data_IF_920852697519
#
_entry.id   IF_920852697519
#
_cell.length_a   1.000
_cell.length_b   1.000
_cell.length_c   1.000
_cell.angle_alpha   90.00
_cell.angle_beta   90.00
_cell.angle_gamma   90.00
#
_symmetry.space_group_name_H-M   'P 1'
#
loop_
_entity.id
_entity.type
_entity.pdbx_description
1 polymer ?
#
# COMPACT_ATOMS: atom_id res chain seq x y z
N UNK A 1 3.57 10.00 -80.93
CA UNK A 1 4.48 9.32 -79.39
C UNK A 1 5.84 9.51 -79.40
N UNK A 2 6.25 9.94 -78.46
CA UNK A 2 7.65 10.68 -78.34
C UNK A 2 8.02 9.16 -77.15
N UNK A 3 9.78 8.76 -77.82
CA UNK A 3 10.42 7.81 -77.50
C UNK A 3 10.70 7.75 -75.92
N UNK A 4 10.36 7.20 -75.08
CA UNK A 4 11.18 7.38 -73.86
C UNK A 4 13.07 6.76 -74.02
N UNK A 5 13.46 7.29 -73.77
CA UNK A 5 15.34 7.12 -74.03
C UNK A 5 15.53 6.15 -72.94
N UNK A 6 16.63 5.43 -72.88
CA UNK A 6 17.39 4.92 -71.51
C UNK A 6 17.53 5.79 -70.50
N UNK A 7 17.93 6.66 -70.86
CA UNK A 7 18.81 7.89 -70.09
C UNK A 7 17.97 8.89 -69.50
N UNK A 8 16.16 9.03 -69.60
CA UNK A 8 15.25 9.23 -68.77
C UNK A 8 14.87 8.65 -68.16
N UNK A 9 14.95 7.22 -68.02
CA UNK A 9 14.76 6.31 -66.79
C UNK A 9 15.40 6.12 -66.16
N UNK A 10 16.80 5.88 -66.26
CA UNK A 10 17.53 5.97 -65.24
C UNK A 10 17.77 7.38 -64.46
N UNK A 11 17.28 8.79 -64.80
CA UNK A 11 17.21 10.10 -64.22
C UNK A 11 16.47 10.08 -63.17
N UNK A 12 14.99 9.45 -63.55
CA UNK A 12 13.60 9.24 -62.70
C UNK A 12 13.85 8.15 -61.29
N UNK A 13 14.86 6.98 -62.02
CA UNK A 13 15.06 5.99 -60.83
C UNK A 13 15.88 6.46 -59.48
N UNK A 14 17.28 7.15 -59.88
CA UNK A 14 18.19 8.02 -59.16
C UNK A 14 17.38 8.56 -58.04
N UNK A 15 16.42 9.42 -58.79
CA UNK A 15 15.41 10.35 -57.82
C UNK A 15 14.65 9.58 -56.39
N UNK A 16 14.54 8.56 -57.02
CA UNK A 16 13.56 7.72 -55.74
C UNK A 16 14.62 7.06 -55.03
N UNK A 17 15.57 6.40 -55.12
CA UNK A 17 16.43 5.99 -54.52
C UNK A 17 17.31 6.67 -53.35
N UNK A 18 17.42 8.03 -53.74
CA UNK A 18 17.77 9.17 -53.10
C UNK A 18 17.12 9.56 -51.70
N UNK A 19 15.23 9.86 -52.23
CA UNK A 19 14.64 9.94 -50.92
C UNK A 19 13.67 8.80 -50.19
N UNK A 20 14.69 7.72 -50.66
CA UNK A 20 14.32 6.35 -49.48
C UNK A 20 15.09 6.29 -48.42
N UNK A 21 16.15 6.75 -49.13
CA UNK A 21 17.46 6.54 -48.26
C UNK A 21 17.32 7.60 -46.53
N UNK A 22 16.73 9.04 -46.75
CA UNK A 22 17.16 9.48 -45.72
C UNK A 22 15.67 9.77 -44.58
N UNK A 23 15.04 8.55 -44.60
CA UNK A 23 14.12 8.24 -43.72
C UNK A 23 14.15 7.30 -42.44
N UNK A 24 15.30 6.80 -42.79
CA UNK A 24 15.25 5.74 -41.50
C UNK A 24 16.05 6.98 -39.71
N UNK A 25 15.25 7.01 -38.76
CA UNK A 25 16.12 7.45 -37.75
C UNK A 25 16.80 6.28 -37.64
N UNK A 26 18.16 6.89 -37.32
CA UNK A 26 19.17 6.16 -36.66
C UNK A 26 18.61 6.24 -35.53
N UNK A 27 18.61 4.58 -35.17
CA UNK A 27 18.60 4.46 -33.93
C UNK A 27 19.77 3.86 -33.63
N UNK A 28 20.61 4.31 -32.78
CA UNK A 28 21.89 4.41 -32.17
C UNK A 28 21.69 2.82 -31.40
N UNK A 29 22.33 1.57 -32.04
CA UNK A 29 22.14 0.56 -31.38
C UNK A 29 22.97 0.85 -29.96
N UNK A 30 22.26 1.49 -28.72
CA UNK A 30 23.23 1.63 -27.61
C UNK A 30 22.98 -0.21 -27.04
N UNK A 31 24.23 -0.58 -27.22
CA UNK A 31 24.00 -2.19 -26.88
C UNK A 31 22.94 -2.41 -25.57
N UNK A 32 22.45 -3.22 -25.76
CA UNK A 32 21.41 -3.88 -25.18
C UNK A 32 22.08 -4.01 -23.61
N UNK A 33 21.58 -3.19 -22.32
CA UNK A 33 22.24 -3.00 -20.67
C UNK A 33 21.14 -4.25 -20.12
N UNK A 34 21.54 -4.54 -18.98
CA UNK A 34 20.41 -5.95 -18.08
C UNK A 34 20.47 -4.59 -16.71
N UNK A 35 19.33 -4.88 -16.51
CA UNK A 35 19.07 -4.69 -14.78
C UNK A 35 19.10 -5.74 -14.10
N UNK A 36 19.78 -5.51 -12.94
CA UNK A 36 19.23 -6.76 -11.47
C UNK A 36 18.25 -6.03 -10.78
N UNK A 37 16.43 -6.32 -10.45
CA UNK A 37 15.46 -6.00 -10.31
C UNK A 37 14.80 -7.40 -9.28
N UNK A 38 15.20 -7.31 -8.19
CA UNK A 38 14.46 -7.54 -6.72
C UNK A 38 12.74 -7.62 -6.79
N UNK A 39 11.85 -8.40 -6.94
CA UNK A 39 10.59 -8.13 -7.20
C UNK A 39 10.15 -8.94 -5.82
N UNK A 40 8.84 -8.78 -5.12
CA UNK A 40 8.04 -9.15 -3.98
C UNK A 40 7.21 -10.30 -4.48
N UNK A 41 7.27 -11.03 -4.19
CA UNK A 41 5.91 -12.68 -4.50
C UNK A 41 5.34 -11.99 -4.25
N UNK A 42 3.84 -12.02 -5.28
CA UNK A 42 2.76 -11.95 -4.83
C UNK A 42 2.20 -12.61 -4.22
N UNK A 43 0.74 -11.40 -3.36
CA UNK A 43 0.10 -12.63 -2.85
C UNK A 43 -0.82 -13.33 -3.13
N UNK A 44 -1.31 -13.51 -4.54
CA UNK A 44 -2.02 -13.78 -5.68
C UNK A 44 -1.05 -14.58 -6.53
N UNK A 45 -0.67 -15.69 -7.49
CA UNK A 45 0.32 -16.22 -8.33
C UNK A 45 -0.01 -15.19 -9.62
N UNK A 46 -1.37 -14.59 -9.76
CA UNK A 46 -1.38 -13.90 -10.95
C UNK A 46 -1.09 -12.61 -10.70
N UNK A 47 -0.56 -12.11 -9.57
CA UNK A 47 0.60 -11.04 -9.39
C UNK A 47 1.70 -11.25 -9.81
N UNK A 48 2.58 -12.58 -9.74
CA UNK A 48 3.66 -12.99 -10.25
C UNK A 48 3.85 -12.95 -12.23
N UNK A 49 2.52 -13.84 -12.24
CA UNK A 49 2.13 -13.62 -14.08
C UNK A 49 2.50 -12.29 -14.23
N UNK A 50 1.27 -11.25 -14.04
CA UNK A 50 1.35 -9.62 -14.13
C UNK A 50 2.88 -9.64 -14.70
N UNK A 51 3.50 -9.94 -13.38
CA UNK A 51 5.01 -8.80 -13.16
C UNK A 51 5.89 -9.74 -14.32
N UNK A 52 6.08 -11.28 -14.53
CA UNK A 52 6.98 -11.67 -15.77
C UNK A 52 6.55 -11.14 -17.08
N UNK A 53 4.82 -11.16 -17.49
CA UNK A 53 4.18 -10.39 -18.81
C UNK A 53 5.02 -9.03 -18.73
N UNK A 54 4.90 -8.13 -18.00
CA UNK A 54 5.24 -6.64 -17.86
C UNK A 54 6.70 -6.51 -18.10
N UNK A 55 7.70 -7.11 -17.73
CA UNK A 55 9.10 -7.57 -17.87
C UNK A 55 9.29 -7.87 -19.34
N UNK A 56 8.68 -9.11 -19.77
CA UNK A 56 8.25 -9.58 -21.42
C UNK A 56 8.40 -8.87 -22.29
N UNK A 57 7.39 -7.94 -22.20
CA UNK A 57 6.99 -6.52 -22.55
C UNK A 57 7.81 -5.81 -23.05
N UNK A 58 8.47 -5.45 -21.64
CA UNK A 58 9.21 -3.86 -21.41
C UNK A 58 10.72 -4.56 -22.42
N UNK A 59 10.47 -5.61 -22.45
CA UNK A 59 12.25 -6.43 -22.97
C UNK A 59 12.30 -6.30 -24.67
N UNK A 60 10.68 -6.38 -25.04
CA UNK A 60 10.45 -6.56 -26.28
C UNK A 60 10.29 -5.11 -27.06
N UNK A 61 9.88 -3.86 -26.46
CA UNK A 61 9.77 -2.35 -26.60
C UNK A 61 10.79 -1.99 -26.22
N UNK A 62 11.78 -2.05 -25.30
CA UNK A 62 13.00 -1.34 -25.16
C UNK A 62 14.42 -1.97 -25.94
N UNK A 63 14.42 -3.39 -26.01
CA UNK A 63 15.55 -3.89 -26.01
C UNK A 63 16.57 -4.31 -24.99
N UNK A 64 16.17 -3.35 -24.41
CA UNK A 64 17.08 -4.23 -22.77
C UNK A 64 16.25 -5.14 -22.09
N UNK A 65 17.58 -5.85 -20.85
CA UNK A 65 17.13 -7.27 -20.35
C UNK A 65 16.96 -6.93 -18.79
N UNK A 66 15.99 -7.86 -18.18
CA UNK A 66 15.88 -7.67 -16.28
C UNK A 66 15.97 -8.80 -16.07
N UNK A 67 17.25 -8.82 -15.58
CA UNK A 67 17.34 -10.22 -14.80
C UNK A 67 17.24 -10.03 -13.54
N UNK A 68 15.74 -10.71 -13.21
CA UNK A 68 14.98 -10.54 -11.89
C UNK A 68 14.67 -11.86 -11.00
N UNK A 69 14.75 -11.10 -9.80
CA UNK A 69 14.09 -12.52 -8.68
C UNK A 69 13.02 -12.14 -7.68
N UNK A 70 11.88 -12.89 -8.32
CA UNK A 70 10.69 -12.85 -7.30
C UNK A 70 10.96 -13.92 -5.86
N UNK A 71 10.83 -13.06 -5.06
CA UNK A 71 11.16 -13.82 -3.76
C UNK A 71 10.42 -12.97 -2.95
N UNK A 72 9.82 -14.03 -1.83
CA UNK A 72 8.94 -14.16 -0.49
C UNK A 72 9.09 -12.29 0.19
N UNK A 73 8.18 -12.32 0.95
CA UNK A 73 8.18 -10.79 1.24
C UNK A 73 8.85 -10.71 2.78
N UNK A 74 9.29 -11.85 3.43
CA UNK A 74 10.18 -11.81 4.56
C UNK A 74 11.20 -11.64 4.29
N UNK A 75 11.92 -12.41 3.21
CA UNK A 75 13.09 -12.86 3.03
C UNK A 75 13.55 -11.72 2.55
N UNK A 76 12.75 -10.87 1.34
CA UNK A 76 12.97 -9.58 0.57
C UNK A 76 13.50 -8.63 1.55
N UNK A 77 12.81 -8.50 2.87
CA UNK A 77 13.47 -7.42 3.60
C UNK A 77 14.23 -7.51 4.15
N UNK A 78 14.92 -8.74 4.67
CA UNK A 78 16.55 -9.05 5.31
C UNK A 78 17.60 -8.84 3.50
N UNK A 79 17.35 -9.28 2.78
CA UNK A 79 17.77 -9.71 1.75
C UNK A 79 18.23 -7.67 1.38
N UNK A 80 17.43 -6.92 1.17
CA UNK A 80 17.50 -5.45 1.23
C UNK A 80 17.87 -4.98 2.33
N UNK A 81 18.18 -5.26 3.25
CA UNK A 81 19.06 -4.55 4.61
C UNK A 81 20.30 -5.24 4.33
N UNK A 82 20.52 -6.29 4.14
CA UNK A 82 21.85 -6.63 3.64
C UNK A 82 22.84 -6.11 2.64
N UNK A 83 21.64 -5.91 1.56
CA UNK A 83 22.55 -5.34 0.29
C UNK A 83 22.72 -4.08 0.68
N UNK A 84 22.13 -3.06 1.31
CA UNK A 84 22.39 -1.81 1.23
C UNK A 84 23.31 -1.55 2.60
N UNK A 85 23.54 -2.53 3.23
CA UNK A 85 24.36 -2.85 4.68
C UNK A 85 26.02 -2.60 3.50
N UNK A 86 25.89 -3.72 2.78
CA UNK A 86 27.26 -4.26 2.27
C UNK A 86 27.66 -3.60 1.02
N UNK A 87 27.08 -2.79 0.74
CA UNK A 87 26.53 -1.97 -0.92
C UNK A 87 26.49 -2.83 -2.07
N UNK A 88 26.70 -4.02 -2.05
CA UNK A 88 26.21 -5.06 -3.12
C UNK A 88 24.60 -4.98 -3.37
N UNK A 89 24.19 -3.66 -3.95
CA UNK A 89 22.49 -3.82 -4.54
C UNK A 89 22.54 -4.58 -5.53
N UNK A 90 21.06 -4.32 -5.86
CA UNK A 90 20.43 -4.45 -7.24
C UNK A 90 20.08 -2.95 -7.84
N UNK A 91 19.83 -3.03 -9.17
CA UNK A 91 19.69 -1.75 -9.80
C UNK A 91 18.13 -1.55 -9.77
N UNK A 92 16.99 -2.29 -9.30
CA UNK A 92 15.97 -2.17 -8.89
C UNK A 92 15.82 -2.93 -7.27
N UNK A 93 14.37 -2.62 -6.73
CA UNK A 93 13.78 -2.85 -5.79
C UNK A 93 11.99 -2.68 -5.46
N UNK A 94 11.46 -3.38 -5.12
CA UNK A 94 9.94 -2.86 -4.36
C UNK A 94 10.32 -2.44 -3.02
N UNK A 95 9.52 -1.36 -2.87
CA UNK A 95 9.53 -0.85 -1.10
C UNK A 95 9.03 -1.81 -0.24
N UNK A 96 10.18 -2.91 0.58
CA UNK A 96 9.28 -3.80 1.66
C UNK A 96 10.09 -3.74 2.79
N UNK A 97 10.03 -3.18 3.65
CA UNK A 97 8.16 -2.86 4.23
C UNK A 97 8.30 -1.46 3.93
N UNK A 98 7.10 -0.97 3.04
CA UNK A 98 6.47 0.62 2.40
C UNK A 98 7.15 1.44 3.42
N UNK A 99 7.21 1.39 4.66
CA UNK A 99 7.75 2.57 5.55
C UNK A 99 9.42 2.72 5.31
N UNK A 100 10.07 1.63 4.57
CA UNK A 100 11.38 1.33 4.86
C UNK A 100 11.99 2.69 3.69
N UNK A 101 11.25 3.17 2.59
CA UNK A 101 11.21 4.29 1.80
C UNK A 101 11.36 5.95 2.34
N UNK A 102 10.98 6.02 3.48
CA UNK A 102 11.12 7.02 4.61
C UNK A 102 12.62 6.81 5.33
N UNK A 103 12.60 5.79 5.70
CA UNK A 103 14.02 5.94 6.12
C UNK A 103 15.47 5.78 5.15
N UNK A 104 14.97 5.00 4.54
CA UNK A 104 16.40 5.05 3.34
C UNK A 104 16.60 6.16 2.16
N UNK A 105 15.05 7.00 2.26
CA UNK A 105 15.54 8.30 2.11
C UNK A 105 16.27 9.19 2.87
N UNK A 106 15.94 9.08 4.30
CA UNK A 106 16.34 10.21 5.27
C UNK A 106 17.79 9.73 5.27
N UNK A 107 18.14 8.35 5.27
CA UNK A 107 19.70 7.84 4.92
C UNK A 107 20.28 8.11 3.72
N UNK A 108 20.10 8.53 2.66
CA UNK A 108 20.47 9.16 1.57
C UNK A 108 20.90 7.97 0.67
N UNK A 109 20.05 6.58 1.26
CA UNK A 109 20.15 5.59 0.29
C UNK A 109 19.95 5.16 -1.07
N UNK A 110 18.87 6.15 -1.27
CA UNK A 110 18.17 6.28 -2.95
C UNK A 110 18.71 6.91 -3.91
N UNK A 111 18.27 6.71 -5.15
CA UNK A 111 18.68 7.54 -6.02
C UNK A 111 17.33 8.63 -6.06
N UNK A 112 17.53 9.43 -6.74
CA UNK A 112 15.96 10.63 -6.77
C UNK A 112 15.63 10.38 -8.28
N UNK A 113 14.53 10.31 -8.45
CA UNK A 113 13.43 9.30 -9.51
C UNK A 113 12.29 10.61 -9.22
N UNK A 114 12.75 12.04 -9.39
CA UNK A 114 12.10 12.72 -9.91
C UNK A 114 11.69 13.15 -11.13
N UNK A 115 13.17 13.01 -12.13
CA UNK A 115 12.54 12.78 -13.55
C UNK A 115 11.49 11.53 -14.29
N UNK A 116 11.59 10.33 -13.33
CA UNK A 116 10.91 9.23 -13.77
C UNK A 116 9.35 9.66 -13.41
N UNK A 117 9.19 10.30 -11.99
CA UNK A 117 7.34 10.28 -11.32
C UNK A 117 7.29 11.48 -12.47
N UNK A 118 7.77 12.68 -12.92
CA UNK A 118 7.53 13.97 -13.61
C UNK A 118 6.54 13.45 -15.18
N UNK A 119 7.09 12.61 -14.81
CA UNK A 119 6.46 12.05 -16.61
C UNK A 119 4.59 11.41 -16.47
N UNK A 120 4.69 11.13 -15.16
CA UNK A 120 3.40 10.63 -15.63
C UNK A 120 2.28 11.51 -13.93
N UNK A 121 2.84 12.78 -13.78
CA UNK A 121 2.36 13.34 -12.51
C UNK A 121 1.10 13.79 -12.71
N UNK A 122 0.80 14.47 -13.23
CA UNK A 122 -0.74 14.45 -13.62
C UNK A 122 -2.02 13.22 -13.56
N UNK A 123 -1.17 11.72 -13.97
CA UNK A 123 -2.60 10.80 -13.52
C UNK A 123 -2.54 10.46 -11.68
N UNK A 124 -1.31 11.04 -11.28
CA UNK A 124 -1.15 10.65 -9.63
C UNK A 124 -2.87 11.18 -8.91
N UNK A 125 -3.21 10.16 -7.82
CA UNK A 125 -3.27 10.89 -6.91
C UNK A 125 -2.37 12.06 -5.86
N UNK A 126 -3.18 12.95 -5.44
CA UNK A 126 -1.81 13.41 -4.18
C UNK A 126 -1.32 12.85 -3.17
N UNK A 127 -1.64 11.80 -2.73
CA UNK A 127 -1.54 10.61 -1.72
C UNK A 127 -0.58 9.95 -2.32
N UNK A 128 -0.62 9.26 -3.42
CA UNK A 128 0.52 8.49 -4.13
C UNK A 128 2.09 9.64 -4.75
N UNK A 129 1.55 11.05 -4.96
CA UNK A 129 2.66 11.66 -4.89
C UNK A 129 3.39 12.08 -3.72
N UNK A 130 2.41 12.21 -2.25
CA UNK A 130 3.01 12.57 -1.35
C UNK A 130 3.63 11.48 -0.53
N UNK A 131 3.22 10.07 -0.52
CA UNK A 131 4.10 8.88 -0.60
C UNK A 131 5.80 8.96 -0.90
N UNK A 132 5.59 9.19 -2.14
CA UNK A 132 6.53 8.94 -3.05
C UNK A 132 7.56 10.10 -2.87
N UNK A 133 7.19 11.24 -2.33
CA UNK A 133 8.33 12.48 -1.88
C UNK A 133 8.57 12.62 -0.53
N UNK A 134 9.70 12.01 -0.36
CA UNK A 134 10.04 11.88 1.06
C UNK A 134 11.71 13.33 1.46
N UNK A 135 11.61 13.00 2.54
CA UNK A 135 12.95 14.13 3.05
C UNK A 135 14.02 13.29 2.98
N UNK A 136 14.94 13.86 2.43
CA UNK A 136 16.48 13.03 2.79
C UNK A 136 17.22 13.97 3.62
N UNK A 137 17.75 12.83 4.84
CA UNK A 137 18.40 13.98 5.79
C UNK A 137 20.00 14.00 5.96
N UNK A 138 20.39 13.66 4.87
CA UNK A 138 21.59 14.43 4.63
C UNK A 138 21.79 15.59 3.19
N UNK A 139 20.98 15.49 2.58
CA UNK A 139 20.95 16.69 1.13
C UNK A 139 20.07 17.73 1.90
N UNK A 140 19.18 17.79 2.94
CA UNK A 140 18.73 18.60 3.40
C UNK A 140 17.38 18.95 2.77
N UNK A 141 16.97 18.03 1.69
CA UNK A 141 15.87 18.41 0.84
C UNK A 141 14.88 17.54 0.10
N UNK A 142 13.62 17.76 -0.20
CA UNK A 142 12.56 16.61 -0.43
C UNK A 142 12.70 16.42 -2.03
N UNK A 143 12.97 15.01 -2.25
CA UNK A 143 12.47 14.79 -3.46
C UNK A 143 11.58 13.27 -3.84
N UNK A 144 11.22 12.60 -5.27
CA UNK A 144 10.84 11.28 -4.86
C UNK A 144 11.99 10.22 -4.86
N UNK A 145 11.66 9.96 -4.20
CA UNK A 145 12.75 8.72 -4.07
C UNK A 145 12.01 7.18 -4.42
N UNK A 146 10.45 7.04 -4.70
CA UNK A 146 10.39 6.31 -5.47
C UNK A 146 9.52 6.37 -6.79
N UNK A 147 8.82 5.53 -7.97
CA UNK A 147 7.84 5.78 -8.16
C UNK A 147 6.65 4.84 -8.10
N UNK A 148 5.61 5.74 -7.53
CA UNK A 148 4.45 4.49 -7.37
C UNK A 148 4.03 4.15 -8.24
N UNK A 149 3.14 2.86 -8.35
CA UNK A 149 2.44 2.18 -9.55
C UNK A 149 1.17 1.72 -8.86
N UNK A 150 0.97 1.33 -7.32
CA UNK A 150 -0.04 1.03 -6.58
C UNK A 150 -0.28 1.63 -5.35
N UNK A 151 -1.54 1.58 -5.34
CA UNK A 151 -2.12 1.77 -3.64
C UNK A 151 -2.91 0.79 -3.03
N UNK A 152 -2.82 0.72 -1.61
CA UNK A 152 -3.17 0.31 -0.34
C UNK A 152 -3.81 0.79 0.41
N UNK A 153 -4.95 0.68 0.99
CA UNK A 153 -5.80 1.02 2.62
C UNK A 153 -6.64 0.07 2.61
N UNK A 154 -7.33 0.24 4.23
CA UNK A 154 -8.24 -0.82 4.47
C UNK A 154 -9.29 -0.28 4.27
N UNK A 155 -10.13 -1.86 4.34
CA UNK A 155 -11.06 -2.11 3.88
C UNK A 155 -12.21 -2.88 5.00
N UNK A 156 -13.55 -3.23 5.18
CA UNK A 156 -13.80 -4.02 6.09
C UNK A 156 -14.88 -4.98 5.04
N UNK A 157 -14.42 -6.26 5.92
CA UNK A 157 -14.54 -7.28 5.00
C UNK A 157 -15.52 -8.28 5.81
N UNK A 158 -16.92 -8.48 5.57
CA UNK A 158 -18.02 -9.17 6.40
C UNK A 158 -18.52 -10.17 6.18
N UNK A 159 -18.47 -11.33 6.55
CA UNK A 159 -19.83 -12.64 6.45
C UNK A 159 -20.89 -12.17 6.55
N UNK A 160 -21.69 -12.15 5.46
CA UNK A 160 -23.27 -11.95 5.00
C UNK A 160 -23.94 -13.08 6.16
N UNK A 161 -23.57 -14.40 5.51
CA UNK A 161 -24.48 -15.34 6.48
C UNK A 161 -24.35 -15.47 7.85
N UNK A 162 -23.13 -15.06 8.22
CA UNK A 162 -23.20 -14.92 9.79
C UNK A 162 -24.36 -13.49 10.69
N UNK A 163 -23.71 -12.62 9.78
CA UNK A 163 -24.88 -11.53 9.99
C UNK A 163 -26.27 -12.42 10.38
N UNK A 164 -27.31 -12.82 9.29
CA UNK A 164 -28.13 -13.12 8.49
C UNK A 164 -28.15 -14.42 10.26
N UNK A 165 -27.41 -14.96 10.26
CA UNK A 165 -27.75 -15.94 11.24
C UNK A 165 -27.64 -15.50 12.78
N UNK A 166 -27.18 -14.32 12.79
CA UNK A 166 -27.58 -13.76 13.98
C UNK A 166 -28.18 -13.06 14.38
N UNK A 167 -29.32 -13.04 12.94
CA UNK A 167 -30.66 -12.38 12.84
C UNK A 167 -30.65 -10.93 12.43
N UNK A 168 -29.92 -10.43 11.92
CA UNK A 168 -29.61 -9.17 11.48
C UNK A 168 -29.23 -9.09 9.64
N UNK A 169 -29.07 -8.10 9.64
CA UNK A 169 -28.83 -7.97 8.11
C UNK A 169 -27.05 -6.74 8.05
N UNK A 170 -26.98 -7.06 7.08
CA UNK A 170 -25.65 -6.24 6.67
C UNK A 170 -25.75 -4.64 6.47
N UNK A 171 -27.16 -4.71 6.20
CA UNK A 171 -27.19 -3.33 5.65
C UNK A 171 -27.98 -2.25 6.72
N UNK A 172 -27.98 -2.49 8.00
CA UNK A 172 -28.22 -2.44 9.28
C UNK A 172 -27.72 -2.09 9.72
N UNK A 173 -26.31 -2.08 9.52
CA UNK A 173 -25.25 -1.53 10.55
C UNK A 173 -25.03 -0.05 10.46
N UNK A 174 -24.85 0.25 11.80
CA UNK A 174 -24.46 1.58 11.97
C UNK A 174 -23.64 2.22 11.32
N UNK A 175 -24.14 3.67 11.06
CA UNK A 175 -22.91 4.60 10.28
C UNK A 175 -21.58 5.24 10.95
N UNK A 176 -21.90 5.02 11.70
CA UNK A 176 -21.02 5.87 13.00
C UNK A 176 -19.81 4.93 13.63
N UNK A 177 -18.60 5.27 13.71
CA UNK A 177 -17.67 4.42 14.19
C UNK A 177 -17.61 3.57 15.18
N UNK A 178 -17.67 4.03 16.39
CA UNK A 178 -18.15 2.92 17.68
C UNK A 178 -19.45 1.81 17.44
N UNK A 179 -20.57 2.63 17.25
CA UNK A 179 -21.89 2.02 16.56
C UNK A 179 -21.61 1.09 15.58
N UNK A 180 -20.88 1.28 14.75
CA UNK A 180 -21.05 0.37 13.69
C UNK A 180 -19.70 -0.92 14.14
N UNK A 181 -18.57 -0.82 14.71
CA UNK A 181 -17.74 -1.63 15.57
C UNK A 181 -18.79 -2.60 16.32
N UNK A 182 -19.27 -1.72 17.44
CA UNK A 182 -20.66 -2.19 18.54
C UNK A 182 -21.40 -3.43 17.71
N UNK A 183 -22.45 -3.13 16.95
CA UNK A 183 -23.38 -3.83 16.15
C UNK A 183 -22.78 -5.40 15.50
N UNK A 184 -21.33 -5.20 14.96
CA UNK A 184 -20.86 -7.01 14.75
C UNK A 184 -20.32 -7.58 16.24
N UNK A 185 -19.94 -6.70 17.10
CA UNK A 185 -19.74 -7.17 18.62
C UNK A 185 -20.63 -7.79 19.30
N UNK A 186 -22.29 -6.92 18.83
CA UNK A 186 -23.04 -7.87 19.61
C UNK A 186 -23.87 -9.17 19.15
N UNK A 187 -23.37 -9.31 17.60
CA UNK A 187 -23.70 -10.39 16.76
C UNK A 187 -23.38 -11.69 17.53
N UNK A 188 -21.99 -11.70 18.14
CA UNK A 188 -21.41 -12.83 18.88
C UNK A 188 -22.00 -13.75 19.95
N UNK A 189 -23.09 -12.94 20.61
CA UNK A 189 -23.68 -13.34 21.53
C UNK A 189 -24.93 -14.58 21.13
N UNK A 190 -26.06 -14.19 20.14
CA UNK A 190 -26.53 -14.84 19.22
C UNK A 190 -26.00 -15.88 18.20
N UNK A 191 -24.93 -15.73 17.78
CA UNK A 191 -24.33 -16.61 17.30
C UNK A 191 -23.68 -18.05 18.07
N UNK A 192 -22.98 -17.68 18.87
CA UNK A 192 -22.39 -18.44 20.08
C UNK A 192 -23.62 -19.52 20.58
N UNK A 193 -24.50 -19.08 20.32
CA UNK A 193 -26.09 -20.70 20.63
C UNK A 193 -25.54 -22.31 20.11
N UNK A 194 -25.25 -21.89 18.45
CA UNK A 194 -24.39 -22.81 17.99
C UNK A 194 -23.29 -22.85 17.03
N UNK A 195 -22.68 -21.64 17.48
CA UNK A 195 -20.83 -21.66 17.21
C UNK A 195 -19.98 -20.79 18.37
N UNK A 196 -19.40 -22.23 18.84
CA UNK A 196 -18.81 -21.92 20.44
C UNK A 196 -17.41 -20.68 20.51
N UNK A 197 -16.97 -20.97 19.04
CA UNK A 197 -15.46 -20.16 18.77
C UNK A 197 -15.73 -19.21 18.04
N UNK A 198 -17.02 -18.28 17.80
CA UNK A 198 -16.81 -17.52 17.12
C UNK A 198 -16.93 -16.22 17.65
N UNK A 199 -16.67 -15.09 16.68
CA UNK A 199 -16.15 -13.50 17.45
C UNK A 199 -16.62 -12.93 17.15
N UNK A 200 -17.27 -11.55 17.28
CA UNK A 200 -17.74 -10.26 16.76
C UNK A 200 -17.02 -9.65 15.94
N UNK A 201 -15.79 -9.85 15.79
CA UNK A 201 -14.87 -8.44 15.66
C UNK A 201 -13.12 -9.36 15.32
N UNK A 202 -12.30 -9.06 14.44
CA UNK A 202 -11.16 -9.36 14.29
C UNK A 202 -10.10 -8.21 14.61
N UNK A 203 -9.91 -7.29 15.20
CA UNK A 203 -8.65 -6.56 15.45
C UNK A 203 -7.75 -7.35 15.83
N UNK A 204 -6.61 -6.91 15.22
CA UNK A 204 -5.44 -6.88 15.10
C UNK A 204 -4.58 -6.26 16.77
N UNK A 205 -4.38 -7.00 17.63
CA UNK A 205 -3.72 -6.44 18.69
C UNK A 205 -1.95 -7.01 19.07
N UNK A 206 -1.60 -7.28 17.65
CA UNK A 206 0.15 -8.05 17.91
C UNK A 206 1.19 -6.89 18.02
N UNK A 207 1.93 -7.06 19.02
CA UNK A 207 3.37 -6.60 18.76
C UNK A 207 4.24 -6.82 17.55
N UNK A 208 3.82 -7.36 16.93
CA UNK A 208 4.91 -7.63 15.90
C UNK A 208 4.16 -7.92 14.23
N UNK A 209 2.73 -7.24 14.43
CA UNK A 209 2.45 -7.63 12.60
C UNK A 209 2.15 -6.08 12.68
N UNK A 210 2.11 -5.47 11.41
CA UNK A 210 1.89 -4.38 10.61
C UNK A 210 0.46 -3.91 10.51
N UNK A 211 -0.20 -4.77 10.36
CA UNK A 211 -2.05 -4.86 10.45
C UNK A 211 -2.47 -3.81 11.98
N UNK A 212 -1.73 -4.14 13.08
CA UNK A 212 -2.11 -3.65 14.22
C UNK A 212 -1.67 -2.51 14.20
N UNK A 213 -0.63 -1.48 13.63
CA UNK A 213 -0.25 -0.37 13.53
C UNK A 213 -1.51 0.31 11.88
N UNK A 214 -1.25 -0.27 11.62
CA UNK A 214 -2.23 0.61 10.57
C UNK A 214 -3.33 0.48 11.31
N UNK A 215 -4.62 -0.51 11.83
CA UNK A 215 -5.94 -0.43 12.49
C UNK A 215 -5.57 0.30 13.31
N UNK A 216 -4.79 0.84 14.21
CA UNK A 216 -5.03 1.67 15.11
C UNK A 216 -4.71 3.10 14.89
N UNK A 217 -3.87 3.09 13.63
CA UNK A 217 -4.19 4.72 13.08
C UNK A 217 -5.37 5.03 12.31
N UNK A 218 -6.56 4.41 12.02
CA UNK A 218 -7.87 4.26 11.78
C UNK A 218 -8.58 4.60 12.97
N UNK A 219 -8.36 3.68 14.15
CA UNK A 219 -9.13 4.45 15.23
C UNK A 219 -8.42 5.50 15.88
N UNK A 220 -7.68 5.93 15.74
CA UNK A 220 -6.92 7.28 15.92
C UNK A 220 -7.56 8.50 15.42
N UNK A 221 -7.73 8.18 13.71
CA UNK A 221 -8.10 9.52 13.30
C UNK A 221 -9.62 9.55 13.01
N UNK A 222 -10.35 8.24 13.33
CA UNK A 222 -11.40 8.23 13.62
C UNK A 222 -11.97 8.81 15.07
N UNK A 223 -10.93 8.90 16.05
CA UNK A 223 -11.11 10.10 17.01
C UNK A 223 -10.37 11.02 16.98
N UNK A 224 -10.60 11.11 16.29
CA UNK A 224 -10.00 13.13 15.99
C UNK A 224 -8.52 13.44 16.31
N UNK A 225 -7.59 11.97 16.06
CA UNK A 225 -6.52 12.51 16.14
C UNK A 225 -5.73 12.40 14.91
N UNK A 226 -5.77 12.43 13.57
CA UNK A 226 -5.45 12.66 12.63
C UNK A 226 -3.91 13.74 12.48
N UNK A 227 -3.60 14.19 13.30
CA UNK A 227 -2.78 15.15 12.83
C UNK A 227 -1.48 15.15 13.81
N UNK A 228 -1.70 13.79 14.36
CA UNK A 228 0.00 13.29 15.33
C UNK A 228 1.17 13.68 14.71
N UNK A 229 1.19 13.83 13.14
CA UNK A 229 2.55 13.77 12.72
C UNK A 229 1.77 14.90 11.52
N UNK A 230 1.92 15.91 11.10
CA UNK A 230 1.72 17.16 10.45
C UNK A 230 2.45 17.33 9.12
N UNK A 231 2.20 17.51 7.86
CA UNK A 231 2.79 17.70 6.96
C UNK A 231 4.11 18.02 6.87
N UNK A 232 4.40 19.36 7.79
CA UNK A 232 5.75 19.73 7.82
C UNK A 232 6.69 19.04 8.75
N UNK A 233 6.54 17.57 9.05
CA UNK A 233 7.44 16.69 9.90
C UNK A 233 6.96 17.47 11.30
N UNK A 234 5.78 17.70 11.74
CA UNK A 234 6.21 17.94 13.11
C UNK A 234 5.27 16.78 13.79
N UNK A 235 5.56 16.62 15.21
CA UNK A 235 4.87 15.84 16.19
C UNK A 235 4.19 16.87 17.02
N UNK A 236 2.59 16.06 16.67
CA UNK A 236 1.87 17.24 17.38
C UNK A 236 1.03 15.87 19.19
N UNK A 237 2.02 15.29 19.80
CA UNK A 237 1.24 14.94 20.94
C UNK A 237 1.17 15.53 22.26
N UNK A 238 1.10 16.96 21.73
CA UNK A 238 0.87 18.34 22.78
C UNK A 238 -0.41 18.56 22.80
N UNK A 239 -1.14 18.36 21.24
CA UNK A 239 -2.30 18.68 21.13
C UNK A 239 -3.55 17.41 21.76
N UNK A 240 -3.90 18.08 22.58
CA UNK A 240 -4.87 17.21 23.35
C UNK A 240 -6.22 16.49 22.93
N UNK A 241 -6.74 16.70 21.26
CA UNK A 241 -7.69 15.88 20.71
C UNK A 241 -6.13 14.42 20.26
N UNK A 242 -5.26 15.00 19.68
CA UNK A 242 -4.90 13.59 19.35
C UNK A 242 -3.99 12.55 20.65
N UNK A 243 -3.56 13.25 21.84
CA UNK A 243 -3.01 12.15 23.02
C UNK A 243 -4.38 11.35 23.78
N UNK A 244 -5.77 12.50 23.59
CA UNK A 244 -7.43 11.50 24.14
C UNK A 244 -7.86 10.75 22.83
N UNK A 245 -7.68 11.16 21.58
CA UNK A 245 -8.11 10.16 20.45
C UNK A 245 -7.13 8.93 20.45
N UNK A 246 -5.61 8.66 20.65
CA UNK A 246 -4.54 7.97 21.11
C UNK A 246 -5.74 6.92 22.72
N UNK A 247 -5.63 7.48 23.16
CA UNK A 247 -6.07 7.04 24.64
C UNK A 247 -7.44 5.90 24.12
N UNK A 248 -8.65 6.84 23.49
CA UNK A 248 -9.63 6.34 23.17
C UNK A 248 -9.39 5.32 22.28
N UNK A 249 -8.66 5.14 21.11
CA UNK A 249 -8.72 3.90 19.92
C UNK A 249 -7.61 2.47 20.97
N UNK A 250 -6.81 3.39 21.78
CA UNK A 250 -6.08 2.09 22.52
C UNK A 250 -7.62 1.56 23.48
N UNK A 251 -8.05 2.09 24.24
CA UNK A 251 -8.73 1.90 25.07
C UNK A 251 -9.98 1.00 24.66
N UNK A 252 -10.58 1.22 23.64
CA UNK A 252 -11.57 0.80 22.44
C UNK A 252 -11.41 -0.73 22.26
N UNK A 253 -10.15 -0.86 21.91
CA UNK A 253 -9.67 -2.18 20.76
C UNK A 253 -9.51 -2.99 22.27
N UNK A 254 -8.37 -2.47 22.88
CA UNK A 254 -7.79 -3.55 24.80
C UNK A 254 -9.36 -4.05 25.53
N UNK A 255 -10.18 -3.22 25.35
CA UNK A 255 -11.59 -3.36 26.11
C UNK A 255 -12.29 -4.40 24.87
N UNK A 256 -12.80 -4.28 24.17
CA UNK A 256 -13.23 -5.12 23.06
C UNK A 256 -12.71 -6.70 23.26
N UNK A 257 -11.41 -7.15 23.41
CA UNK A 257 -9.97 -7.90 23.82
C UNK A 257 -11.18 -8.89 25.13
N UNK A 258 -10.61 -8.05 25.98
CA UNK A 258 -11.01 -7.93 27.32
C UNK A 258 -12.32 -8.96 27.46
N UNK A 259 -12.98 -8.18 26.80
CA UNK A 259 -14.50 -8.44 27.11
C UNK A 259 -14.68 -9.88 26.05
N UNK A 260 -13.91 -10.53 25.34
CA UNK A 260 -13.98 -11.95 24.59
C UNK A 260 -14.72 -11.57 23.14
N UNK A 261 -14.95 -10.26 22.63
CA UNK A 261 -15.52 -10.03 21.47
C UNK A 261 -13.95 -10.49 20.24
N UNK A 262 -13.32 -10.30 20.57
CA UNK A 262 -11.86 -10.46 19.81
C UNK A 262 -11.39 -11.96 19.96
N UNK A 263 -10.69 -12.73 19.21
CA UNK A 263 -9.98 -14.25 19.61
C UNK A 263 -8.55 -13.76 20.37
N UNK A 264 -8.88 -14.93 21.27
CA UNK A 264 -7.47 -14.68 22.43
C UNK A 264 -6.16 -14.67 22.31
N UNK A 265 -5.77 -15.74 20.72
CA UNK A 265 -5.19 -15.24 20.01
C UNK A 265 -4.51 -14.03 19.00
N UNK A 266 -4.97 -12.86 19.21
CA UNK A 266 -5.33 -11.64 18.32
C UNK A 266 -3.68 -10.98 18.83
N UNK A 267 -3.47 -10.93 20.07
CA UNK A 267 -1.97 -10.32 20.69
C UNK A 267 -1.08 -10.87 19.85
N UNK A 268 -1.26 -12.26 19.63
CA UNK A 268 0.40 -12.61 18.54
C UNK A 268 -0.01 -13.00 17.06
N UNK A 269 -1.06 -12.42 16.65
CA UNK A 269 -0.86 -12.38 14.89
C UNK A 269 -0.45 -11.87 14.14
N UNK A 270 0.46 -12.39 13.55
CA UNK A 270 1.09 -11.76 11.94
C UNK A 270 0.17 -11.59 11.03
N UNK A 271 0.69 -11.00 10.07
CA UNK A 271 -0.56 -9.89 9.01
C UNK A 271 -0.98 -10.64 7.75
N UNK A 272 -1.34 -12.41 8.54
CA UNK A 272 -1.98 -13.25 8.05
C UNK A 272 -2.89 -13.94 8.76
N UNK A 273 -3.20 -13.59 10.07
CA UNK A 273 -3.75 -14.81 11.10
C UNK A 273 -5.34 -13.79 11.16
N UNK A 274 -5.30 -12.54 10.65
CA UNK A 274 -6.69 -11.75 10.85
C UNK A 274 -7.34 -12.31 9.58
N UNK A 275 -6.89 -12.93 8.13
CA UNK A 275 -7.56 -13.03 7.16
C UNK A 275 -7.92 -14.26 7.20
N UNK A 276 -6.68 -15.78 7.63
CA UNK A 276 -7.22 -16.80 8.20
C UNK A 276 -8.01 -17.23 9.57
N UNK A 277 -8.62 -16.80 10.44
CA UNK A 277 -9.55 -16.26 11.33
C UNK A 277 -10.70 -15.75 10.97
N UNK A 278 -10.94 -14.83 9.64
CA UNK A 278 -12.21 -14.62 8.72
C UNK A 278 -12.23 -15.73 8.07
N UNK A 279 -11.67 -16.73 6.87
CA UNK A 279 -11.78 -17.35 5.93
C UNK A 279 -11.88 -18.45 6.67
N UNK A 280 -11.72 -19.34 8.09
CA UNK A 280 -12.26 -20.03 8.93
C UNK A 280 -14.06 -19.76 9.44
N UNK A 281 -14.23 -18.42 8.97
CA UNK A 281 -15.59 -17.97 9.76
C UNK A 281 -15.51 -17.96 11.62
N UNK A 282 -13.96 -17.60 11.91
CA UNK A 282 -14.07 -17.30 13.21
C UNK A 282 -14.30 -16.33 13.67
N UNK A 283 -14.28 -14.89 12.88
CA UNK A 283 -14.96 -13.44 13.34
C UNK A 283 -15.91 -13.37 12.23
N UNK A 284 -16.49 -12.39 12.66
CA UNK A 284 -18.09 -12.30 11.57
C UNK A 284 -17.30 -11.28 10.76
N UNK A 285 -16.67 -10.38 11.22
CA UNK A 285 -16.23 -8.81 10.53
C UNK A 285 -14.68 -8.64 10.67
N UNK A 286 -13.72 -8.49 9.78
CA UNK A 286 -12.41 -7.89 9.87
C UNK A 286 -12.30 -6.69 9.31
N UNK A 287 -11.31 -5.85 9.20
CA UNK A 287 -10.91 -4.70 9.05
C UNK A 287 -9.66 -4.84 8.32
N UNK A 288 -8.86 -4.93 7.66
CA UNK A 288 -7.99 -5.45 6.64
C UNK A 288 -7.71 -4.65 5.52
N UNK A 289 -6.14 -4.28 4.46
CA UNK A 289 -5.69 -4.20 3.85
C UNK A 289 -5.81 -4.33 2.43
N UNK A 290 -6.48 -3.80 1.65
CA UNK A 290 -6.60 -4.41 0.14
C UNK A 290 -8.13 -5.19 0.20
N UNK A 291 -8.35 -5.80 -1.19
CA UNK A 291 -9.16 -7.08 -0.68
C UNK A 291 -8.85 -8.13 -1.18
N UNK A 292 -7.58 -8.36 -0.78
CA UNK A 292 -6.74 -10.03 -0.71
C UNK A 292 -7.60 -11.14 0.11
N UNK A 293 -8.00 -10.74 0.96
CA UNK A 293 -9.34 -11.98 1.22
C UNK A 293 -10.41 -12.24 0.74
N UNK A 294 -10.72 -11.26 -0.19
CA UNK A 294 -11.99 -11.59 -1.08
C UNK A 294 -11.02 -12.33 -2.37
N UNK A 295 -9.94 -12.32 -2.81
CA UNK A 295 -8.94 -12.69 -4.08
C UNK A 295 -7.99 -14.11 -3.71
N UNK A 296 -8.25 -14.27 -2.32
CA UNK A 296 -7.92 -15.71 -1.52
C UNK A 296 -8.68 -16.84 -1.84
N UNK A 297 -10.20 -16.44 -1.84
CA UNK A 297 -11.13 -17.22 -2.65
C UNK A 297 -12.05 -17.06 -3.70
N UNK A 298 -11.70 -16.42 -4.64
CA UNK A 298 -12.27 -16.13 -5.97
C UNK A 298 -12.82 -17.13 -6.45
N UNK A 299 -11.90 -18.30 -6.56
CA UNK A 299 -12.51 -19.51 -7.05
C UNK A 299 -13.73 -20.13 -6.77
N UNK A 300 -14.14 -19.93 -5.09
CA UNK A 300 -15.24 -20.36 -4.06
C UNK A 300 -16.28 -19.62 -4.60
N UNK A 301 -16.95 -19.40 -5.57
CA UNK A 301 -17.78 -18.93 -5.98
C UNK A 301 -18.63 -17.59 -4.95
N UNK A 302 -19.36 -19.44 -4.12
CA UNK A 302 -20.10 -18.94 -3.16
C UNK A 302 -19.63 -18.12 -1.87
N UNK A 303 -19.00 -18.58 -1.42
CA UNK A 303 -17.55 -17.70 -0.01
C UNK A 303 -17.46 -16.46 -0.53
N UNK A 304 -17.57 -16.13 -2.14
CA UNK A 304 -17.06 -14.99 -2.19
C UNK A 304 -17.95 -14.00 -2.29
N UNK A 305 -19.37 -14.61 -2.90
CA UNK A 305 -20.56 -13.55 -3.00
C UNK A 305 -20.97 -13.23 -1.46
N UNK A 306 -21.07 -14.21 -0.88
CA UNK A 306 -21.05 -14.37 0.58
C UNK A 306 -20.62 -13.15 1.37
N UNK A 307 -19.21 -12.98 1.09
CA UNK A 307 -18.35 -11.54 2.12
C UNK A 307 -19.35 -10.25 1.55
N UNK A 308 -18.70 -9.22 2.44
CA UNK A 308 -19.32 -7.67 2.00
C UNK A 308 -18.30 -6.97 1.93
N UNK A 309 -17.80 -6.53 1.16
CA UNK A 309 -16.77 -5.51 1.32
C UNK A 309 -17.66 -3.75 1.51
N UNK A 310 -17.12 -3.20 2.82
CA UNK A 310 -17.05 -1.90 3.05
C UNK A 310 -16.71 -0.99 3.24
N UNK A 311 -16.04 0.50 2.58
CA UNK A 311 -15.24 1.06 3.21
C UNK A 311 -15.37 1.65 5.17
N UNK A 312 -14.81 2.65 5.23
CA UNK A 312 -15.00 3.00 6.67
C UNK A 312 -16.34 3.98 6.66
N UNK A 313 -16.32 3.01 8.48
CA UNK A 313 -17.87 4.13 8.60
C UNK A 313 -17.25 5.51 9.05
N UNK A 314 -18.38 6.22 9.50
CA UNK A 314 -18.00 7.68 9.97
C UNK A 314 -17.47 7.74 11.23
N UNK A 315 -16.78 8.55 11.81
CA UNK A 315 -16.88 9.16 12.89
C UNK A 315 -17.92 9.45 13.73
N UNK A 316 -17.41 9.77 14.91
CA UNK A 316 -18.35 9.39 16.18
C UNK A 316 -19.38 11.06 15.51
N UNK A 317 -18.48 11.63 14.96
CA UNK A 317 -19.20 13.04 14.98
C UNK A 317 -20.26 13.03 13.61
N UNK A 318 -20.65 12.00 12.61
CA UNK A 318 -21.00 11.97 11.48
C UNK A 318 -19.82 12.18 10.36
N UNK A 319 -18.79 12.36 10.32
CA UNK A 319 -17.42 13.38 9.10
C UNK A 319 -16.88 11.86 8.47
N UNK A 320 -16.72 12.15 7.35
CA UNK A 320 -15.98 11.04 6.87
C UNK A 320 -14.60 10.86 7.38
N UNK A 321 -14.27 9.70 7.81
CA UNK A 321 -12.63 8.97 8.22
C UNK A 321 -12.11 9.30 6.65
N UNK A 322 -10.86 9.77 6.50
CA UNK A 322 -9.94 9.60 5.83
C UNK A 322 -9.55 8.26 6.14
N UNK A 323 -9.52 7.80 4.51
CA UNK A 323 -8.58 6.46 4.51
C UNK A 323 -7.23 6.83 3.74
N UNK A 324 -6.50 6.25 5.17
CA UNK A 324 -5.03 6.38 5.51
C UNK A 324 -4.35 5.49 3.71
N UNK A 325 -3.60 5.58 3.12
CA UNK A 325 -3.08 4.83 2.30
C UNK A 325 -1.33 4.23 2.28
N UNK A 326 -1.18 3.39 1.56
CA UNK A 326 0.43 3.08 1.43
C UNK A 326 0.59 3.20 -0.38
N UNK A 327 1.64 3.88 -0.82
CA UNK A 327 1.91 3.28 -2.09
C UNK A 327 3.03 1.71 -2.77
N UNK A 328 2.96 1.39 -3.36
CA UNK A 328 4.39 0.17 -3.69
C UNK A 328 4.55 0.95 -4.89
N UNK A 329 5.93 1.29 -4.04
CA UNK A 329 6.89 1.55 -5.35
C UNK A 329 8.06 1.13 -5.75
N UNK A 330 8.41 0.93 -7.04
CA UNK A 330 9.99 0.68 -7.44
C UNK A 330 11.19 1.65 -6.93
N UNK A 331 11.91 0.96 -6.31
CA UNK A 331 13.22 1.98 -5.40
C UNK A 331 14.88 1.81 -6.45
N UNK A 332 15.06 2.60 -6.75
CA UNK A 332 16.65 2.53 -7.35
C UNK A 332 17.40 3.01 -6.22
N UNK A 333 18.78 1.86 -5.39
CA UNK A 333 19.40 2.52 -4.36
C UNK A 333 20.69 3.10 -4.90
N UNK A 334 21.46 3.72 -4.06
CA UNK A 334 22.52 4.38 -4.67
C UNK A 334 23.55 2.89 -4.73
N UNK A 335 24.34 2.99 -5.84
CA UNK A 335 24.99 2.03 -5.91
C UNK A 335 24.90 0.86 -6.88
N UNK A 336 23.24 0.94 -7.22
CA UNK A 336 23.13 0.80 -8.67
C UNK A 336 24.20 0.70 -10.10
N UNK A 337 24.46 -0.02 -10.63
CA UNK A 337 25.30 -0.19 -11.84
C UNK A 337 24.31 0.33 -12.96
N UNK A 338 23.11 -0.14 -13.20
CA UNK A 338 22.49 0.23 -14.32
C UNK A 338 21.28 1.18 -13.90
N UNK A 339 21.39 2.25 -13.71
CA UNK A 339 20.71 3.09 -13.04
C UNK A 339 19.50 3.84 -13.88
N UNK A 340 20.15 4.00 -15.63
CA UNK A 340 19.50 3.98 -16.47
C UNK A 340 18.48 3.45 -17.09
N UNK A 341 18.62 2.16 -17.32
CA UNK A 341 17.83 0.38 -17.16
C UNK A 341 17.12 1.16 -16.03
N UNK A 342 16.89 0.83 -14.85
CA UNK A 342 16.28 1.03 -14.36
C UNK A 342 15.07 2.27 -13.96
N UNK A 343 16.03 3.11 -14.18
CA UNK A 343 15.04 4.58 -14.82
C UNK A 343 13.89 4.60 -15.69
N UNK A 344 14.13 3.75 -16.70
CA UNK A 344 13.71 3.45 -17.96
C UNK A 344 12.55 2.15 -17.96
N UNK A 345 12.88 1.21 -17.36
CA UNK A 345 11.52 0.24 -16.73
C UNK A 345 10.81 0.91 -16.23
N UNK A 346 11.15 1.89 -14.77
CA UNK A 346 10.32 2.33 -13.85
C UNK A 346 9.02 3.19 -15.11
N UNK A 347 10.07 4.33 -15.82
CA UNK A 347 8.93 4.85 -17.05
C UNK A 347 8.15 3.97 -17.74
N UNK A 348 8.41 2.86 -17.84
CA UNK A 348 7.48 1.66 -18.71
C UNK A 348 6.57 1.28 -17.96
N UNK A 349 7.27 0.96 -16.46
CA UNK A 349 6.04 0.19 -15.72
C UNK A 349 4.64 1.51 -14.95
N UNK A 350 5.04 2.36 -14.83
CA UNK A 350 4.10 3.64 -14.46
C UNK A 350 3.03 4.64 -15.60
N UNK A 351 3.36 3.81 -16.75
CA UNK A 351 2.52 4.20 -17.66
C UNK A 351 0.71 3.91 -17.33
N UNK A 352 0.45 4.64 -17.32
CA UNK A 352 -1.58 4.49 -16.91
C UNK A 352 -1.81 3.19 -17.60
N UNK A 353 -1.71 3.05 -18.46
CA UNK A 353 -1.93 1.48 -19.51
C UNK A 353 -1.20 0.34 -18.61
N UNK A 354 0.04 0.42 -18.58
CA UNK A 354 0.82 -0.46 -17.90
C UNK A 354 0.71 -0.96 -16.82
N UNK A 355 0.13 0.48 -16.10
CA UNK A 355 0.29 -0.33 -14.59
C UNK A 355 -1.34 -0.73 -14.44
N UNK A 356 -1.98 -0.51 -15.29
CA UNK A 356 -3.36 -0.21 -14.77
C UNK A 356 -3.65 -2.10 -15.67
N UNK A 357 -2.98 -2.65 -16.68
CA UNK A 357 -2.42 -3.97 -17.08
C UNK A 357 -2.31 -5.03 -16.04
N UNK A 358 -0.92 -4.56 -15.57
CA UNK A 358 -0.30 -4.93 -14.53
C UNK A 358 -1.48 -5.51 -13.21
N UNK A 359 -1.80 -4.51 -12.63
CA UNK A 359 -2.95 -4.56 -11.34
C UNK A 359 -4.55 -5.62 -12.01
N UNK A 360 -4.71 -5.51 -13.18
CA UNK A 360 -6.11 -6.58 -13.42
C UNK A 360 -6.10 -7.33 -13.49
N UNK A 361 -4.23 -8.15 -14.21
CA UNK A 361 -4.09 -9.53 -14.11
C UNK A 361 -3.89 -9.85 -12.36
N UNK A 362 -3.39 -9.22 -11.55
CA UNK A 362 -3.20 -9.05 -10.26
C UNK A 362 -4.75 -9.13 -9.74
N UNK A 363 -5.89 -8.92 -10.18
CA UNK A 363 -7.17 -9.34 -10.02
C UNK A 363 -7.28 -8.02 -8.97
N UNK A 364 -7.05 -6.83 -9.19
CA UNK A 364 -7.17 -5.78 -8.48
C UNK A 364 -7.09 -5.78 -7.21
N UNK A 365 -6.15 -6.76 -6.61
CA UNK A 365 -5.91 -6.89 -5.06
C UNK A 365 -5.88 -5.77 -4.80
N UNK A 366 -4.57 -4.82 -5.18
CA UNK A 366 -4.14 -3.54 -5.26
C UNK A 366 -4.63 -2.47 -6.03
N UNK A 367 -4.78 -1.18 -5.59
CA UNK A 367 -5.08 -0.24 -6.22
C UNK A 367 -4.28 0.60 -7.20
N UNK A 368 -4.70 1.38 -8.53
CA UNK A 368 -3.88 2.05 -9.24
C UNK A 368 -3.52 3.44 -8.52
N UNK A 369 -2.26 3.67 -8.60
CA UNK A 369 -2.07 4.83 -7.38
C UNK A 369 -2.85 6.27 -8.56
N UNK A 370 -3.07 6.37 -9.75
CA UNK A 370 -3.75 7.21 -10.46
C UNK A 370 -4.85 6.49 -10.63
N UNK A 371 -5.92 7.96 -10.30
CA UNK A 371 -7.19 7.87 -10.85
C UNK A 371 -8.04 7.94 -12.10
N UNK A 372 -6.90 7.92 -13.26
CA UNK A 372 -7.08 7.79 -14.22
C UNK A 372 -7.42 6.60 -15.29
N UNK A 373 -6.93 5.31 -14.21
CA UNK A 373 -6.35 4.51 -14.59
C UNK A 373 -8.20 3.37 -14.57
N UNK A 374 -8.69 4.18 -13.35
CA UNK A 374 -9.71 3.83 -12.81
C UNK A 374 -11.37 4.56 -13.57
N UNK A 375 -10.88 5.92 -14.13
CA UNK A 375 -12.20 6.34 -14.70
C UNK A 375 -12.00 6.04 -16.09
N UNK A 376 -10.89 5.71 -16.57
CA UNK A 376 -11.35 5.20 -18.21
C UNK A 376 -11.68 3.19 -18.64
N UNK A 377 -11.80 2.58 -17.14
CA UNK A 377 -11.59 1.42 -17.40
C UNK A 377 -12.97 1.01 -16.23
N UNK A 378 -13.91 0.60 -16.61
CA UNK A 378 -15.27 0.28 -15.89
C UNK A 378 -15.10 -0.94 -15.19
N UNK A 379 -14.30 -2.06 -15.61
CA UNK A 379 -13.78 -3.27 -14.61
C UNK A 379 -13.05 -3.19 -13.35
N UNK A 380 -12.90 -1.62 -13.12
CA UNK A 380 -12.61 -1.39 -11.29
C UNK A 380 -13.69 -1.32 -10.62
N UNK A 381 -14.83 -0.77 -11.29
CA UNK A 381 -16.32 -0.74 -10.52
C UNK A 381 -16.92 -1.45 -10.81
N UNK A 382 -17.03 -2.73 -11.93
CA UNK A 382 -17.87 -3.65 -12.07
C UNK A 382 -18.02 -5.10 -11.39
N UNK A 383 -17.06 -5.17 -10.01
CA UNK A 383 -17.30 -6.48 -9.11
C UNK A 383 -17.20 -5.55 -7.85
N UNK A 384 -18.37 -5.65 -6.69
CA UNK A 384 -18.88 -5.26 -5.71
C UNK A 384 -17.67 -4.86 -4.99
N UNK A 385 -16.72 -5.96 -4.69
CA UNK A 385 -15.38 -5.92 -3.33
C UNK A 385 -14.42 -4.40 -4.23
N UNK A 386 -14.50 -4.10 -5.39
CA UNK A 386 -13.27 -3.75 -5.64
C UNK A 386 -14.13 -2.46 -5.98
N UNK A 387 -15.02 -2.23 -6.22
CA UNK A 387 -16.12 -0.92 -6.24
C UNK A 387 -15.70 -0.46 -5.17
N UNK A 388 -16.15 -1.02 -3.49
CA UNK A 388 -16.17 -0.28 -2.60
C UNK A 388 -14.61 -0.07 -2.01
N UNK A 389 -13.70 -0.66 -2.36
CA UNK A 389 -12.50 -0.33 -2.10
C UNK A 389 -11.66 0.61 -3.09
N UNK A 390 -12.48 0.64 -4.09
CA UNK A 390 -11.75 1.90 -5.01
C UNK A 390 -12.78 3.20 -4.67
N UNK A 391 -14.09 3.08 -4.05
CA UNK A 391 -14.93 4.21 -3.54
C UNK A 391 -14.23 4.33 -2.35
N UNK A 392 -13.82 3.91 -1.00
CA UNK A 392 -13.32 4.55 -0.16
C UNK A 392 -11.82 4.09 -0.09
N UNK A 393 -11.07 4.20 -0.94
CA UNK A 393 -9.05 4.20 -0.65
C UNK A 393 -8.65 4.52 -2.03
N UNK A 394 -9.40 5.43 -2.53
CA UNK A 394 -8.46 5.92 -4.48
C UNK A 394 -9.74 7.08 -4.20
N UNK A 395 -11.13 6.94 -4.66
CA UNK A 395 -11.91 8.07 -5.15
C UNK A 395 -12.17 8.94 -3.76
N UNK A 396 -12.19 8.50 -2.45
CA UNK A 396 -12.83 9.18 -0.64
C UNK A 396 -12.21 10.11 -1.19
N UNK A 397 -12.35 10.39 0.10
CA UNK A 397 -11.45 11.00 1.16
C UNK A 397 -10.30 10.05 1.25
N UNK A 398 -8.46 10.54 0.82
CA UNK A 398 -7.54 9.72 0.95
C UNK A 398 -6.21 10.70 1.82
N UNK A 399 -5.44 9.90 2.87
CA UNK A 399 -4.19 10.62 3.01
C UNK A 399 -3.12 9.85 2.99
N UNK A 400 -1.93 10.45 2.70
CA UNK A 400 -0.76 8.93 3.05
C UNK A 400 -0.48 8.60 4.31
N UNK A 401 0.43 7.89 4.65
CA UNK A 401 1.13 7.24 6.15
C UNK A 401 1.73 8.14 6.77
N UNK A 402 2.16 8.44 7.76
CA UNK A 402 2.59 10.05 8.42
C UNK A 402 4.22 9.37 8.45
N UNK A 403 4.68 8.88 8.16
CA UNK A 403 6.06 8.58 7.86
C UNK A 403 6.78 9.45 6.69
N UNK A 404 5.85 9.60 5.86
CA UNK A 404 6.17 10.50 4.62
C UNK A 404 6.28 12.02 5.09
N UNK A 405 5.63 12.25 5.91
CA UNK A 405 5.82 13.54 6.80
C UNK A 405 6.99 13.68 7.67
N UNK A 406 7.59 12.70 8.59
CA UNK A 406 8.30 12.23 9.47
C UNK A 406 8.90 10.93 9.23
N UNK A 407 10.27 10.42 8.80
CA UNK A 407 10.63 9.00 8.42
C UNK A 407 10.69 8.71 10.12
N UNK A 408 10.87 9.71 11.53
CA UNK A 408 10.68 8.78 12.81
C UNK A 408 9.64 8.26 12.85
N UNK A 409 7.85 8.41 12.01
CA UNK A 409 7.14 7.60 12.08
C UNK A 409 7.43 6.28 11.81
N UNK A 410 8.37 6.13 10.68
CA UNK A 410 8.67 4.16 10.51
C UNK A 410 9.06 3.74 11.43
N UNK A 411 10.27 4.40 12.33
CA UNK A 411 10.77 4.17 13.50
C UNK A 411 9.88 3.66 14.59
N UNK A 412 8.68 3.88 14.67
CA UNK A 412 8.00 4.01 15.54
C UNK A 412 6.73 2.67 15.18
N UNK A 413 6.60 2.51 13.81
CA UNK A 413 5.98 1.42 13.57
C UNK A 413 6.73 0.12 13.58
N UNK A 414 8.14 0.29 12.90
CA UNK A 414 9.31 -0.95 13.72
C UNK A 414 9.54 -1.35 14.90
N UNK A 415 9.39 -0.41 15.41
CA UNK A 415 9.75 -0.59 17.17
C UNK A 415 8.40 -1.31 17.39
N UNK A 416 7.44 -1.22 16.92
CA UNK A 416 6.45 -1.63 17.52
C UNK A 416 5.66 -1.18 19.06
N UNK A 417 6.00 0.38 18.72
CA UNK A 417 5.29 1.32 19.93
C UNK A 417 4.15 0.95 20.15
N UNK A 418 2.57 0.71 19.71
CA UNK A 418 1.84 0.97 19.97
C UNK A 418 1.21 -0.53 20.65
N UNK A 419 1.64 -1.20 19.53
CA UNK A 419 1.71 -3.02 20.06
C UNK A 419 2.29 -3.16 21.42
N UNK A 420 3.50 -2.54 21.90
CA UNK A 420 3.99 -2.71 23.17
C UNK A 420 2.94 -2.04 23.88
N UNK A 421 2.06 -0.74 24.29
CA UNK A 421 1.06 -0.37 24.85
C UNK A 421 0.12 -1.18 24.83
N UNK A 422 -0.53 -1.61 23.90
CA UNK A 422 -1.89 -2.97 23.93
C UNK A 422 -1.34 -4.14 25.05
N UNK A 423 0.08 -4.80 24.70
CA UNK A 423 0.82 -5.50 25.67
C UNK A 423 0.92 -5.43 27.23
N UNK A 424 1.28 -3.81 27.27
CA UNK A 424 0.99 -3.29 28.51
C UNK A 424 -0.26 -3.26 29.50
N UNK A 425 -1.39 -3.45 28.76
CA UNK A 425 -2.49 -3.35 29.10
C UNK A 425 -3.61 -4.54 29.21
N UNK A 426 -2.97 -5.56 28.29
CA UNK A 426 -3.78 -6.45 28.40
C UNK A 426 -2.45 -7.67 29.09
N UNK A 427 -1.43 -7.54 29.10
CA UNK A 427 -0.55 -8.47 30.27
C UNK A 427 -0.19 -8.21 31.50
N UNK A 428 -0.10 -6.95 31.61
CA UNK A 428 0.76 -6.75 32.82
C UNK A 428 -0.78 -5.72 33.29
N UNK A 429 -1.97 -5.31 33.05
CA UNK A 429 -2.69 -4.62 33.64
C UNK A 429 -2.84 -3.04 33.88
N UNK A 430 -2.00 -2.80 32.94
CA UNK A 430 -2.06 -1.19 32.77
C UNK A 430 -3.41 -0.26 32.62
N UNK A 431 -3.11 0.67 33.10
CA UNK A 431 -4.54 1.49 32.63
C UNK A 431 -4.59 1.93 31.00
N UNK A 432 -5.54 2.51 29.84
CA UNK A 432 -4.85 2.63 29.04
C UNK A 432 -4.42 3.78 28.62
N UNK A 433 -4.71 4.70 29.78
CA UNK A 433 -4.00 6.22 30.10
C UNK A 433 -2.57 5.46 30.21
N UNK A 434 -1.95 5.32 31.28
CA UNK A 434 -0.79 5.36 31.44
C UNK A 434 0.35 4.30 30.71
N UNK A 435 -0.33 3.13 29.67
CA UNK A 435 0.16 2.78 28.34
C UNK A 435 0.71 3.64 27.69
N UNK A 436 -0.50 4.63 27.28
CA UNK A 436 -0.29 5.63 26.49
C UNK A 436 0.48 6.35 26.73
N UNK A 437 0.34 7.13 28.11
CA UNK A 437 1.38 8.06 28.48
C UNK A 437 2.59 7.67 27.90
N UNK A 438 3.17 6.46 28.46
CA UNK A 438 4.23 5.76 27.95
C UNK A 438 4.50 5.36 26.80
N UNK A 439 3.91 4.59 25.87
CA UNK A 439 3.93 5.30 24.63
C UNK A 439 4.48 6.54 23.94
N UNK A 440 3.87 7.54 24.12
CA UNK A 440 4.08 9.11 24.09
C UNK A 440 5.77 9.49 24.02
N UNK A 441 5.53 8.98 25.31
CA UNK A 441 7.52 9.07 25.72
C UNK A 441 8.38 8.54 24.81
N UNK A 442 7.95 6.96 24.44
CA UNK A 442 8.72 6.50 23.26
C UNK A 442 8.78 7.17 21.91
N UNK A 443 7.65 7.25 21.92
CA UNK A 443 7.62 8.20 20.23
C UNK A 443 8.05 9.55 20.25
N UNK A 444 8.39 10.09 21.31
CA UNK A 444 8.67 11.52 21.18
C UNK A 444 10.50 11.50 21.35
N UNK A 445 11.15 10.34 22.42
CA UNK A 445 12.36 9.90 21.83
C UNK A 445 12.64 9.43 20.56
N UNK A 446 11.91 8.53 19.70
CA UNK A 446 12.49 8.19 18.10
C UNK A 446 12.47 9.47 17.79
N UNK A 447 11.55 10.62 17.88
CA UNK A 447 11.24 11.72 16.69
C UNK A 447 12.41 12.57 17.04
N UNK A 448 13.15 12.53 17.97
CA UNK A 448 14.68 13.20 18.46
C UNK A 448 15.92 13.40 18.26
N UNK A 449 15.40 11.81 17.43
CA UNK A 449 16.59 10.96 16.56
C UNK A 449 16.22 11.95 14.75
N UNK A 450 15.39 12.04 14.39
CA UNK A 450 15.12 12.82 13.19
C UNK A 450 14.58 14.08 13.29
N UNK A 451 15.59 15.04 13.39
CA UNK A 451 15.68 16.72 13.52
C UNK A 451 15.38 17.35 12.01
N UNK A 452 14.49 17.60 11.48
CA UNK A 452 14.02 18.18 10.05
C UNK A 452 13.59 19.58 10.58
N UNK A 453 15.11 19.98 9.08
CA UNK A 453 14.63 21.35 8.97
C UNK A 453 13.37 22.39 8.68
N UNK A 454 13.09 23.11 8.81
CA UNK A 454 11.51 23.64 8.07
C UNK A 454 12.47 24.15 6.53
N UNK A 455 11.53 23.25 5.65
CA UNK A 455 11.16 23.53 4.33
C UNK A 455 10.26 24.66 3.58
#
# INVERSE_FOLDING_TARGET
MPSITRRSLIRRSAGLVAAASLSRPYVANAAAKTAVVWWVQGFAQQEDVAFKQIVSDYEKASGNTIDYSIIPYAPIRQKIVSALTSGDVPDLYQNTPVEALALQAWNNQLVDLTDVVETQKEHYTDAALQFAHNYNGVEKRRAYYGAPYSLAGLVNHIWRPLVEKAGFKVEDAPKTWDAYYDFFKNMQKPLRASMRNIFGVGFTLSTTGNDSNNQLNYFLIANGGSGIVTPDGKLHLDDPKVREGLIKAIAYTTTAYKEGYVPSSAINWNDSDNNNAFHSKQIVMDIDGTISTEVAIIDNKQDYDDIVTMGLPLDNDGKPVPCQVTATCGLIPKGAKNVDVAKDFLKYLIQPKVSGDYLKIGLGRNLPAMTSIVKDDPWWTADPHRKAYVENCLLGSITPEWFVYNPAYADVRNQHVWGAAWADIIRNGMTPKDAAEKAFKWVEEIFAKYPMEST
#
